data_IF_877731674291
#
_entry.id   IF_877731674291
#
_cell.length_a   1.000
_cell.length_b   1.000
_cell.length_c   1.000
_cell.angle_alpha   90.00
_cell.angle_beta   90.00
_cell.angle_gamma   90.00
#
_symmetry.space_group_name_H-M   'P 1'
#
loop_
_entity.id
_entity.type
_entity.pdbx_description
1 polymer ?
#
# COMPACT_ATOMS: atom_id res chain seq x y z
N UNK A 1 -75.40 -21.36 -1.16
CA UNK A 1 -74.17 -21.22 -2.12
C UNK A 1 -73.82 -19.59 -1.83
N UNK A 2 -72.65 -19.57 -2.11
CA UNK A 2 -72.30 -18.14 -1.75
C UNK A 2 -72.29 -17.22 -3.21
N UNK A 3 -73.16 -16.23 -3.76
CA UNK A 3 -72.97 -15.28 -4.62
C UNK A 3 -71.79 -15.04 -5.55
N UNK A 4 -71.84 -15.26 -6.70
CA UNK A 4 -71.07 -14.29 -7.62
C UNK A 4 -70.26 -13.63 -6.98
N UNK A 5 -70.80 -12.40 -6.29
CA UNK A 5 -70.68 -11.12 -6.25
C UNK A 5 -69.26 -11.21 -5.01
N UNK A 6 -69.93 -11.94 -3.78
CA UNK A 6 -68.98 -12.66 -3.04
C UNK A 6 -67.88 -13.05 -3.22
N UNK A 7 -67.55 -13.75 -4.27
CA UNK A 7 -66.44 -14.54 -4.66
C UNK A 7 -65.49 -13.36 -5.57
N UNK A 8 -66.29 -12.67 -6.01
CA UNK A 8 -65.41 -11.17 -7.40
C UNK A 8 -64.73 -10.52 -6.06
N UNK A 9 -65.64 -10.26 -4.99
CA UNK A 9 -65.21 -9.16 -3.77
C UNK A 9 -63.99 -9.80 -2.85
N UNK A 10 -63.62 -11.26 -3.04
CA UNK A 10 -62.73 -11.74 -2.19
C UNK A 10 -61.64 -11.98 -2.83
N UNK A 11 -62.05 -12.18 -4.14
CA UNK A 11 -60.81 -12.41 -5.27
C UNK A 11 -59.83 -11.29 -5.31
N UNK A 12 -61.06 -9.73 -5.35
CA UNK A 12 -60.63 -8.36 -5.12
C UNK A 12 -59.56 -8.29 -4.36
N UNK A 13 -60.03 -8.43 -3.02
CA UNK A 13 -59.42 -8.48 -1.32
C UNK A 13 -58.24 -9.01 -1.55
N UNK A 14 -58.11 -10.48 -2.22
CA UNK A 14 -56.73 -11.41 -2.42
C UNK A 14 -55.93 -10.76 -3.04
N UNK A 15 -55.87 -10.33 -4.25
CA UNK A 15 -55.56 -9.40 -5.18
C UNK A 15 -54.62 -8.05 -4.67
N UNK A 16 -55.63 -7.50 -4.10
CA UNK A 16 -55.07 -6.38 -3.42
C UNK A 16 -53.82 -6.46 -1.95
N UNK A 17 -54.45 -7.43 -1.72
CA UNK A 17 -53.12 -7.68 -0.67
C UNK A 17 -51.79 -8.81 -1.07
N UNK A 18 -52.10 -8.97 -2.35
CA UNK A 18 -51.00 -9.75 -2.99
C UNK A 18 -49.85 -8.39 -3.25
N UNK A 19 -50.85 -7.48 -4.14
CA UNK A 19 -49.86 -6.23 -4.38
C UNK A 19 -49.73 -5.69 -3.43
N UNK A 20 -49.98 -5.54 -2.37
CA UNK A 20 -49.46 -4.80 -1.20
C UNK A 20 -48.82 -5.70 -0.95
N UNK A 21 -48.31 -7.23 -0.50
CA UNK A 21 -47.56 -7.95 -0.17
C UNK A 21 -46.08 -7.75 -1.33
N UNK A 22 -46.50 -7.46 -2.40
CA UNK A 22 -45.86 -7.50 -3.34
C UNK A 22 -44.90 -6.12 -3.63
N UNK A 23 -45.80 -5.17 -3.14
CA UNK A 23 -44.98 -3.93 -3.09
C UNK A 23 -44.19 -4.11 -1.57
N UNK A 24 -44.73 -4.28 -0.80
CA UNK A 24 -44.05 -4.22 0.83
C UNK A 24 -42.66 -5.23 0.54
N UNK A 25 -42.90 -6.15 -0.38
CA UNK A 25 -41.24 -7.40 -0.52
C UNK A 25 -40.75 -6.78 -1.33
N UNK A 26 -40.70 -5.30 -2.19
CA UNK A 26 -39.88 -4.78 -2.89
C UNK A 26 -39.12 -3.50 -2.14
N UNK A 27 -39.44 -2.98 -0.77
CA UNK A 27 -39.14 -2.12 -0.03
C UNK A 27 -38.00 -2.87 0.93
N UNK A 28 -38.07 -4.21 1.19
CA UNK A 28 -36.86 -4.92 2.34
C UNK A 28 -35.91 -5.65 1.26
N UNK A 29 -35.74 -5.39 0.09
CA UNK A 29 -34.51 -6.61 -0.47
C UNK A 29 -33.20 -5.69 -0.52
N UNK A 30 -33.10 -4.21 -1.17
CA UNK A 30 -32.36 -3.91 -1.69
C UNK A 30 -32.15 -1.82 -1.49
N UNK A 31 -31.34 -1.33 -0.32
CA UNK A 31 -31.05 -0.47 -0.32
C UNK A 31 -30.90 0.49 -2.01
N UNK A 32 -31.97 1.33 -2.57
CA UNK A 32 -31.88 1.74 -3.09
C UNK A 32 -31.10 1.93 -4.72
N UNK A 33 -29.35 2.36 -4.06
CA UNK A 33 -28.45 2.54 -4.50
C UNK A 33 -27.99 0.94 -5.27
N UNK A 34 -28.21 0.40 -4.69
CA UNK A 34 -27.98 -1.02 -5.16
C UNK A 34 -28.36 -1.84 -6.46
N UNK A 35 -29.93 -1.36 -6.77
CA UNK A 35 -30.98 -1.82 -7.57
C UNK A 35 -30.46 -0.96 -8.81
N UNK A 36 -30.01 0.60 -9.01
CA UNK A 36 -30.04 1.40 -9.78
C UNK A 36 -28.61 0.72 -10.51
N UNK A 37 -27.93 0.13 -9.88
CA UNK A 37 -26.68 0.45 -10.19
C UNK A 37 -26.52 -1.18 -10.99
N UNK A 38 -27.37 -2.04 -10.47
CA UNK A 38 -27.24 -3.69 -11.22
C UNK A 38 -28.90 -3.82 -12.13
N UNK A 39 -29.50 -3.42 -12.39
CA UNK A 39 -30.52 -2.88 -13.15
C UNK A 39 -30.07 -3.31 -14.52
N UNK A 40 -31.28 -4.37 -15.46
CA UNK A 40 -30.55 -4.90 -16.40
C UNK A 40 -30.62 -4.00 -17.48
N UNK A 41 -31.78 -2.87 -17.35
CA UNK A 41 -32.07 -2.04 -18.68
C UNK A 41 -31.05 -1.51 -19.08
N UNK A 42 -30.17 -1.01 -18.48
CA UNK A 42 -29.06 -0.01 -19.09
C UNK A 42 -27.59 -0.17 -18.93
N UNK A 43 -26.85 -1.42 -18.11
CA UNK A 43 -25.28 -1.42 -17.85
C UNK A 43 -24.50 -2.13 -18.99
N UNK A 44 -23.98 -1.34 -19.13
CA UNK A 44 -22.59 -1.75 -19.82
C UNK A 44 -22.11 -3.17 -18.93
N UNK A 45 -22.12 -4.25 -19.93
CA UNK A 45 -21.66 -5.51 -19.34
C UNK A 45 -20.71 -5.29 -18.65
N UNK A 46 -19.70 -4.87 -18.42
CA UNK A 46 -18.04 -4.37 -17.10
C UNK A 46 -18.38 -3.23 -16.67
N UNK A 47 -18.69 -3.89 -15.58
CA UNK A 47 -18.62 -2.74 -14.18
C UNK A 47 -17.27 -1.82 -14.37
N UNK A 48 -17.60 -0.86 -14.72
CA UNK A 48 -15.64 0.08 -14.71
C UNK A 48 -15.90 0.54 -13.34
N UNK A 49 -14.35 -0.36 -12.93
CA UNK A 49 -13.88 0.30 -11.53
C UNK A 49 -13.41 1.81 -11.53
N UNK A 50 -14.60 2.47 -10.52
CA UNK A 50 -14.58 3.77 -10.73
C UNK A 50 -13.15 4.54 -9.71
N UNK A 51 -12.30 3.54 -9.35
CA UNK A 51 -11.01 3.96 -8.73
C UNK A 51 -9.98 3.70 -9.50
N UNK A 52 -9.10 4.44 -10.23
CA UNK A 52 -7.38 3.51 -10.80
C UNK A 52 -6.66 3.12 -9.60
N UNK A 53 -6.52 1.81 -9.38
CA UNK A 53 -5.65 1.39 -8.32
C UNK A 53 -4.30 2.18 -8.46
N UNK A 54 -4.30 2.81 -7.16
CA UNK A 54 -2.51 2.86 -7.74
C UNK A 54 -1.78 2.37 -6.34
N UNK A 55 -0.93 1.66 -6.22
CA UNK A 55 -0.71 0.92 -4.86
C UNK A 55 0.85 0.28 -5.94
N UNK A 56 1.71 1.81 -5.50
CA UNK A 56 3.02 2.08 -5.93
C UNK A 56 3.98 1.44 -5.13
N UNK A 57 3.89 1.01 -3.80
CA UNK A 57 4.49 0.42 -2.70
C UNK A 57 4.60 -1.49 -3.08
N UNK A 58 3.11 -1.50 -3.39
CA UNK A 58 2.64 -2.95 -2.87
C UNK A 58 3.71 -3.47 -5.03
N UNK A 59 3.49 -2.63 -5.85
CA UNK A 59 4.14 -3.26 -7.10
C UNK A 59 5.11 -3.27 -7.27
N UNK A 60 6.24 -2.53 -6.16
CA UNK A 60 7.70 -2.10 -6.38
C UNK A 60 8.95 -3.49 -5.26
N UNK A 61 7.90 -3.57 -4.27
CA UNK A 61 8.37 -4.67 -3.32
C UNK A 61 8.08 -6.47 -3.79
N UNK A 62 9.72 -6.94 -3.92
CA UNK A 62 9.47 -8.12 -4.57
C UNK A 62 8.78 -9.28 -3.45
N UNK A 63 8.26 -9.79 -3.99
CA UNK A 63 7.29 -11.38 -3.17
C UNK A 63 8.13 -12.29 -3.25
N UNK A 64 8.29 -12.65 -1.30
CA UNK A 64 8.91 -14.24 -1.75
C UNK A 64 8.46 -15.54 -1.39
N UNK A 65 8.46 -16.75 -1.30
CA UNK A 65 7.48 -17.44 -0.51
C UNK A 65 8.56 -17.85 0.96
N UNK A 66 7.20 -17.77 1.71
CA UNK A 66 7.26 -18.30 3.12
C UNK A 66 6.78 -19.22 3.78
N UNK A 67 7.62 -19.51 4.87
CA UNK A 67 7.77 -20.68 5.91
C UNK A 67 7.84 -20.66 7.05
N UNK A 68 7.06 -21.70 7.51
CA UNK A 68 6.88 -22.04 9.23
C UNK A 68 5.83 -21.25 9.25
N UNK A 69 5.90 -20.77 11.10
CA UNK A 69 4.78 -19.63 11.61
C UNK A 69 5.51 -18.22 11.26
N UNK A 70 6.59 -17.66 11.24
CA UNK A 70 6.84 -16.54 11.25
C UNK A 70 8.45 -16.76 10.66
N UNK A 71 7.81 -14.94 9.51
CA UNK A 71 9.48 -14.59 9.14
C UNK A 71 10.52 -14.40 9.94
N UNK A 72 12.07 -14.77 9.80
CA UNK A 72 13.04 -13.99 10.40
C UNK A 72 14.00 -13.73 9.53
N UNK A 73 14.53 -12.83 10.25
CA UNK A 73 15.78 -12.47 9.02
C UNK A 73 16.88 -12.08 9.96
N UNK A 74 17.79 -11.81 9.91
CA UNK A 74 19.00 -11.21 10.79
C UNK A 74 19.35 -9.29 10.23
N UNK A 75 19.58 -8.91 10.94
CA UNK A 75 19.36 -7.39 10.83
C UNK A 75 20.54 -6.93 11.49
N UNK A 76 21.58 -6.47 10.16
CA UNK A 76 22.66 -5.60 10.91
C UNK A 76 22.69 -4.33 11.78
N UNK A 77 22.93 -3.94 12.87
CA UNK A 77 22.05 -3.40 14.10
C UNK A 77 23.10 -2.05 13.82
N UNK A 78 24.78 -2.65 14.17
CA UNK A 78 25.96 -1.73 13.66
C UNK A 78 27.26 -1.85 12.98
N UNK A 79 27.97 -1.14 12.28
CA UNK A 79 28.83 -1.45 11.26
C UNK A 79 29.91 -0.59 11.37
N UNK A 80 31.06 -0.64 11.69
CA UNK A 80 31.99 0.43 11.14
C UNK A 80 32.14 1.05 10.21
N UNK A 81 32.01 2.51 9.70
CA UNK A 81 32.26 3.42 8.48
C UNK A 81 33.39 4.36 8.57
N UNK A 82 34.20 4.31 9.55
CA UNK A 82 35.12 5.35 9.74
C UNK A 82 36.46 4.45 10.78
N UNK A 83 37.32 5.46 10.28
CA UNK A 83 38.32 5.43 11.66
C UNK A 83 38.03 5.32 13.23
N UNK A 84 37.33 6.51 13.10
CA UNK A 84 36.94 7.13 14.34
C UNK A 84 35.69 6.86 14.80
N UNK A 85 34.65 6.43 14.02
CA UNK A 85 32.67 5.88 14.31
C UNK A 85 32.55 5.19 13.72
N UNK A 86 31.26 4.51 14.07
CA UNK A 86 30.24 3.51 13.36
C UNK A 86 29.34 3.91 14.10
N UNK A 87 27.83 3.32 13.65
CA UNK A 87 26.93 3.29 14.65
C UNK A 87 26.97 1.91 15.61
N UNK A 88 27.03 2.44 16.79
CA UNK A 88 27.01 1.88 17.85
C UNK A 88 27.86 0.67 18.04
N UNK A 89 28.90 0.85 17.60
CA UNK A 89 30.26 -0.30 17.55
C UNK A 89 31.06 -0.09 19.53
N UNK A 90 30.97 -1.30 19.54
CA UNK A 90 31.77 -0.97 21.37
C UNK A 90 33.22 -0.29 20.37
N UNK A 91 33.62 0.36 21.45
CA UNK A 91 34.64 1.24 21.68
C UNK A 91 34.35 2.61 21.09
N UNK A 92 33.22 2.81 20.62
CA UNK A 92 33.39 4.48 19.99
C UNK A 92 34.15 5.83 20.76
N UNK A 93 35.00 6.21 20.26
CA UNK A 93 35.91 6.79 20.33
C UNK A 93 37.36 6.21 20.51
N UNK A 94 37.46 4.88 19.98
CA UNK A 94 38.99 4.62 20.04
C UNK A 94 39.01 4.22 18.23
N UNK A 95 40.68 4.64 18.04
CA UNK A 95 41.03 4.62 16.77
C UNK A 95 41.10 3.10 16.03
N UNK A 96 40.19 3.24 15.33
CA UNK A 96 39.43 2.17 14.52
C UNK A 96 40.67 2.04 13.19
N UNK A 97 41.73 2.58 12.90
CA UNK A 97 42.36 2.58 11.75
C UNK A 97 42.85 1.00 11.42
N UNK A 98 42.83 1.24 10.26
CA UNK A 98 43.30 -0.88 9.50
C UNK A 98 44.55 -0.89 9.70
N UNK A 99 45.53 0.58 9.53
CA UNK A 99 46.96 0.73 9.55
C UNK A 99 47.65 0.02 11.58
N UNK A 100 48.15 -0.61 11.00
CA UNK A 100 48.56 -1.13 12.22
C UNK A 100 50.57 -1.49 11.95
N UNK A 101 51.33 -1.51 12.96
CA UNK A 101 52.69 -1.03 13.25
C UNK A 101 52.82 -2.78 12.66
N UNK A 102 54.84 -2.43 12.32
CA UNK A 102 55.22 -4.25 11.61
C UNK A 102 55.60 -4.63 12.81
N UNK A 103 55.34 -6.26 12.66
CA UNK A 103 54.93 -7.01 13.61
C UNK A 103 53.94 -6.92 14.97
N UNK A 104 52.83 -5.97 14.15
CA UNK A 104 51.83 -5.95 15.21
C UNK A 104 50.22 -6.81 14.85
N UNK A 105 49.39 -6.91 15.67
CA UNK A 105 47.82 -7.43 15.42
C UNK A 105 47.19 -6.61 14.65
N UNK A 106 46.17 -6.59 13.75
CA UNK A 106 45.00 -5.52 13.13
C UNK A 106 44.23 -5.46 14.20
N UNK A 107 43.81 -4.15 14.36
CA UNK A 107 42.35 -3.89 14.93
C UNK A 107 41.33 -5.15 14.75
N UNK A 108 40.19 -5.49 15.58
CA UNK A 108 39.38 -6.31 15.58
C UNK A 108 38.02 -5.26 15.59
N UNK A 109 37.37 -5.44 14.81
CA UNK A 109 35.99 -4.48 15.14
C UNK A 109 34.95 -5.47 15.28
N UNK A 110 34.13 -5.65 16.26
CA UNK A 110 32.73 -6.28 16.28
C UNK A 110 31.43 -5.48 15.65
N UNK A 111 31.01 -6.36 14.66
CA UNK A 111 29.63 -6.58 14.34
C UNK A 111 28.92 -7.02 15.16
N UNK A 112 27.35 -5.77 15.39
CA UNK A 112 26.45 -6.22 16.27
C UNK A 112 25.19 -6.83 15.11
N UNK A 113 24.49 -8.14 15.53
CA UNK A 113 23.54 -8.57 14.58
C UNK A 113 22.08 -8.44 15.23
N UNK A 114 21.42 -8.55 15.12
CA UNK A 114 19.70 -8.46 15.33
C UNK A 114 18.78 -9.58 14.64
N UNK A 115 18.50 -10.76 15.30
CA UNK A 115 17.30 -11.85 14.67
C UNK A 115 16.04 -10.83 15.03
N UNK A 116 15.32 -10.42 14.05
CA UNK A 116 14.11 -9.82 13.87
C UNK A 116 13.03 -11.64 13.47
N UNK A 117 11.86 -11.43 14.35
CA UNK A 117 11.14 -11.99 13.76
C UNK A 117 9.71 -11.43 13.83
N UNK A 118 8.47 -11.77 12.73
CA UNK A 118 7.33 -10.58 12.76
C UNK A 118 6.47 -11.98 12.05
N UNK A 119 5.20 -12.19 12.94
CA UNK A 119 4.15 -13.30 12.59
C UNK A 119 3.56 -13.02 11.66
N UNK A 120 3.21 -14.14 10.40
CA UNK A 120 2.26 -14.01 9.18
C UNK A 120 1.13 -13.33 9.65
N UNK A 121 0.44 -12.84 9.11
CA UNK A 121 -0.56 -11.67 9.37
C UNK A 121 -1.71 -12.11 8.36
N UNK A 122 -3.18 -12.43 8.41
CA UNK A 122 -4.13 -12.76 7.83
C UNK A 122 -4.77 -11.76 7.17
N UNK A 123 -4.87 -10.93 6.00
CA UNK A 123 -5.32 -10.24 5.80
C UNK A 123 -6.71 -10.63 4.47
N UNK A 124 -7.55 -10.06 4.21
CA UNK A 124 -8.69 -10.55 3.85
C UNK A 124 -10.30 -10.08 3.37
N UNK A 125 -10.94 -10.51 2.67
CA UNK A 125 -12.44 -9.37 2.57
C UNK A 125 -13.49 -10.68 2.12
N UNK A 126 -14.80 -10.63 2.96
CA UNK A 126 -15.55 -11.61 2.77
C UNK A 126 -16.80 -11.22 1.19
N UNK A 127 -16.99 -11.34 0.36
CA UNK A 127 -17.87 -11.87 -0.41
C UNK A 127 -18.93 -12.41 -0.42
N UNK A 128 -20.32 -12.05 -0.34
CA UNK A 128 -21.37 -12.46 0.30
C UNK A 128 -22.40 -11.97 -1.17
N UNK A 129 -23.22 -13.11 -1.61
CA UNK A 129 -24.15 -12.62 -2.74
C UNK A 129 -25.55 -13.68 -2.35
N UNK A 130 -26.55 -12.80 -2.20
CA UNK A 130 -28.12 -13.84 -1.95
C UNK A 130 -28.31 -14.32 -2.83
N UNK A 131 -28.58 -15.39 -3.14
CA UNK A 131 -29.16 -16.81 -4.22
C UNK A 131 -29.71 -16.14 -5.13
N UNK A 132 -31.40 -15.05 -4.49
CA UNK A 132 -32.25 -14.63 -5.58
C UNK A 132 -31.51 -13.49 -6.21
N UNK A 133 -30.52 -12.54 -5.63
CA UNK A 133 -29.81 -11.59 -6.25
C UNK A 133 -29.07 -11.95 -7.30
N UNK A 134 -28.23 -13.34 -7.42
CA UNK A 134 -27.42 -14.52 -8.50
C UNK A 134 -28.34 -14.50 -8.96
N UNK A 135 -29.53 -15.26 -9.18
CA UNK A 135 -30.92 -15.61 -9.87
C UNK A 135 -31.35 -14.56 -10.61
N UNK A 136 -31.20 -13.39 -10.14
CA UNK A 136 -31.82 -12.45 -10.96
C UNK A 136 -30.68 -11.84 -11.80
N UNK A 137 -29.38 -12.13 -11.58
CA UNK A 137 -28.97 -11.58 -13.03
C UNK A 137 -28.10 -12.37 -13.86
N UNK A 138 -29.06 -13.42 -13.82
CA UNK A 138 -28.87 -14.66 -15.49
C UNK A 138 -28.47 -14.56 -16.29
N UNK A 139 -29.28 -12.76 -16.72
CA UNK A 139 -28.84 -12.58 -18.09
C UNK A 139 -27.75 -11.41 -18.00
N UNK A 140 -26.65 -11.59 -17.44
CA UNK A 140 -25.73 -10.82 -17.85
C UNK A 140 -24.44 -11.27 -16.84
N UNK A 141 -23.37 -10.64 -16.02
CA UNK A 141 -22.43 -11.03 -15.56
C UNK A 141 -22.81 -12.00 -14.59
N UNK A 142 -22.22 -12.90 -13.55
CA UNK A 142 -22.56 -13.49 -12.88
C UNK A 142 -22.43 -12.05 -11.10
N UNK A 143 -23.06 -11.73 -10.49
CA UNK A 143 -23.16 -10.22 -9.30
C UNK A 143 -21.87 -11.20 -8.05
N UNK A 144 -21.52 -12.41 -8.13
CA UNK A 144 -20.83 -12.72 -7.32
C UNK A 144 -19.30 -12.92 -8.02
N UNK A 145 -18.99 -12.82 -9.26
CA UNK A 145 -18.07 -12.38 -9.62
C UNK A 145 -17.54 -11.16 -9.95
N UNK A 146 -18.59 -10.33 -10.50
CA UNK A 146 -18.15 -8.65 -9.88
C UNK A 146 -17.94 -8.01 -8.30
N UNK A 147 -18.75 -8.71 -7.50
CA UNK A 147 -18.40 -8.65 -6.21
C UNK A 147 -16.87 -9.06 -5.89
N UNK A 148 -16.71 -10.25 -5.93
CA UNK A 148 -15.24 -10.45 -6.23
C UNK A 148 -14.10 -9.87 -6.94
N UNK A 149 -14.30 -9.35 -7.92
CA UNK A 149 -13.34 -8.45 -8.24
C UNK A 149 -13.57 -7.50 -7.66
N UNK A 150 -14.30 -6.58 -6.82
CA UNK A 150 -14.52 -5.02 -6.57
C UNK A 150 -13.38 -5.49 -5.11
N UNK A 151 -13.64 -6.43 -4.44
CA UNK A 151 -13.07 -7.01 -3.54
C UNK A 151 -11.54 -7.50 -3.39
N UNK A 152 -11.48 -8.06 -4.70
CA UNK A 152 -10.16 -8.15 -4.43
C UNK A 152 -8.97 -6.40 -4.57
N UNK A 153 -9.77 -5.71 -5.44
CA UNK A 153 -8.83 -4.85 -5.53
C UNK A 153 -9.02 -3.91 -3.91
N UNK A 154 -9.97 -3.92 -2.92
CA UNK A 154 -10.21 -3.12 -1.90
C UNK A 154 -9.15 -4.17 -0.98
N UNK A 155 -8.62 -5.36 -1.39
CA UNK A 155 -7.89 -5.82 -0.51
C UNK A 155 -6.57 -5.56 -0.60
N UNK A 156 -6.09 -5.38 -2.50
CA UNK A 156 -4.83 -4.41 -2.77
C UNK A 156 -4.80 -2.93 -2.12
N UNK A 157 -5.86 -2.52 -2.10
CA UNK A 157 -5.44 -1.03 -1.23
C UNK A 157 -5.12 -1.15 0.08
N UNK A 158 -6.37 -2.28 0.90
CA UNK A 158 -5.94 -2.67 2.26
C UNK A 158 -4.74 -2.95 2.63
N UNK A 159 -3.93 -3.42 1.58
CA UNK A 159 -2.57 -4.28 1.44
C UNK A 159 -1.47 -3.32 1.53
N UNK A 160 -1.87 -2.20 0.68
CA UNK A 160 -0.84 -1.50 0.32
C UNK A 160 -1.08 0.15 1.73
N UNK A 161 -1.62 -0.16 2.27
CA UNK A 161 -2.23 0.83 3.68
C UNK A 161 -1.65 0.34 4.99
N UNK A 162 -1.60 -1.05 5.13
CA UNK A 162 -0.97 -1.73 5.99
C UNK A 162 0.53 -2.02 5.71
N UNK A 163 1.23 -1.70 4.43
CA UNK A 163 2.46 -2.02 3.69
C UNK A 163 3.48 -0.74 4.44
N UNK A 164 2.14 0.61 4.20
CA UNK A 164 2.62 1.93 4.73
C UNK A 164 2.27 2.37 6.44
N UNK A 165 1.50 1.92 6.42
CA UNK A 165 0.18 2.24 8.15
C UNK A 165 0.17 1.25 9.34
N UNK A 166 0.60 0.28 8.62
CA UNK A 166 0.37 -0.94 9.46
C UNK A 166 0.95 -0.48 10.89
N UNK A 167 0.22 -1.11 11.85
CA UNK A 167 1.24 -1.51 13.66
C UNK A 167 0.33 -2.20 14.09
N UNK A 168 0.89 -3.29 14.51
CA UNK A 168 0.84 -4.35 15.26
C UNK A 168 0.43 -4.20 16.71
N UNK A 169 0.68 -2.80 17.56
CA UNK A 169 0.92 -2.27 18.69
C UNK A 169 -0.93 -1.70 18.94
N UNK A 170 -1.01 -1.23 17.56
CA UNK A 170 -2.57 -0.48 17.49
C UNK A 170 -3.33 -1.47 17.03
N UNK A 171 -3.25 -2.18 16.61
CA UNK A 171 -3.92 -3.85 16.05
C UNK A 171 -3.52 -4.81 16.32
N UNK A 172 -3.20 -5.49 16.98
CA UNK A 172 -2.61 -7.00 16.96
C UNK A 172 -2.62 -7.92 15.12
N UNK A 173 -3.78 -7.93 14.69
CA UNK A 173 -4.10 -8.29 13.58
C UNK A 173 -3.40 -8.15 12.31
N UNK A 174 -2.59 -6.73 12.27
CA UNK A 174 -1.82 -6.34 11.83
C UNK A 174 -0.30 -6.51 11.52
N UNK A 175 0.45 -6.24 10.76
CA UNK A 175 1.89 -6.43 10.86
C UNK A 175 2.78 -5.23 10.71
N UNK A 176 3.83 -4.82 11.24
CA UNK A 176 4.20 -3.60 11.09
C UNK A 176 4.65 -2.88 10.08
N UNK A 177 4.10 -1.94 9.56
CA UNK A 177 4.45 -1.49 8.08
C UNK A 177 5.52 -0.30 8.13
N UNK A 178 6.00 0.00 6.44
CA UNK A 178 7.23 0.95 6.84
C UNK A 178 7.26 2.13 7.91
N UNK A 179 6.22 2.93 8.55
CA UNK A 179 6.47 4.05 9.01
C UNK A 179 6.82 3.44 10.33
N UNK A 180 6.33 2.28 10.96
CA UNK A 180 6.67 2.15 12.45
C UNK A 180 8.22 1.27 12.36
N UNK A 181 8.46 0.47 11.13
CA UNK A 181 9.22 -0.24 11.31
C UNK A 181 10.73 0.73 11.12
N UNK A 182 10.41 1.94 10.15
CA UNK A 182 11.59 3.10 10.34
C UNK A 182 11.60 3.54 11.21
N UNK A 183 13.02 3.62 11.82
CA UNK A 183 12.77 4.52 13.37
C UNK A 183 14.45 4.95 13.59
N UNK A 184 15.67 4.84 12.74
CA UNK A 184 16.55 5.48 12.70
C UNK A 184 16.96 6.32 12.24
N UNK A 185 16.36 6.76 10.74
CA UNK A 185 16.52 7.80 10.23
C UNK A 185 14.71 8.40 10.43
N UNK A 186 14.83 10.08 10.66
CA UNK A 186 13.69 10.35 10.31
C UNK A 186 14.07 11.89 11.08
N UNK A 187 13.14 12.76 9.79
CA UNK A 187 13.62 14.28 10.11
C UNK A 187 11.88 15.22 9.69
N UNK A 188 12.03 16.11 9.99
CA UNK A 188 10.43 16.96 9.94
C UNK A 188 10.65 18.11 8.66
N UNK A 189 9.79 18.34 7.91
CA UNK A 189 9.63 19.29 7.30
C UNK A 189 8.16 19.65 6.93
N UNK A 190 7.74 21.27 7.12
CA UNK A 190 6.24 21.43 7.04
C UNK A 190 5.68 21.31 5.65
N UNK A 191 6.89 21.13 4.32
CA UNK A 191 6.66 21.35 3.05
C UNK A 191 7.80 20.52 2.16
N UNK A 192 7.31 19.18 1.55
CA UNK A 192 8.41 18.86 0.42
C UNK A 192 9.60 19.79 -0.39
N UNK A 193 10.24 20.00 -0.30
CA UNK A 193 11.58 20.76 -1.03
C UNK A 193 12.70 20.45 -1.38
N UNK A 194 13.05 20.81 -2.91
CA UNK A 194 14.53 19.80 -3.00
C UNK A 194 15.82 20.01 -2.25
N UNK A 195 15.74 21.16 -1.67
CA UNK A 195 16.49 21.30 -0.36
C UNK A 195 16.68 20.53 0.47
N UNK A 196 15.56 19.77 1.17
CA UNK A 196 15.57 19.29 2.49
C UNK A 196 15.32 17.79 2.02
N UNK A 197 14.90 17.18 0.79
CA UNK A 197 15.03 16.28 0.27
C UNK A 197 16.97 15.73 -0.14
N UNK A 198 17.44 17.11 -0.42
CA UNK A 198 19.11 16.91 -0.52
C UNK A 198 19.74 16.50 0.69
N UNK A 199 19.09 17.13 1.94
CA UNK A 199 19.91 16.87 3.28
C UNK A 199 19.89 15.92 3.95
N UNK A 200 18.48 15.28 3.47
CA UNK A 200 17.99 13.99 4.00
C UNK A 200 19.03 13.02 2.86
N UNK A 201 18.92 12.83 1.73
CA UNK A 201 19.51 12.54 0.88
C UNK A 201 21.30 12.51 1.22
N UNK A 202 21.94 13.49 1.64
CA UNK A 202 23.03 13.74 2.45
C UNK A 202 23.12 13.05 3.81
N UNK A 203 22.32 12.84 4.31
CA UNK A 203 22.64 12.65 5.51
C UNK A 203 22.73 10.60 5.60
N UNK A 204 21.52 10.12 4.89
CA UNK A 204 22.04 8.70 4.52
C UNK A 204 23.24 8.66 3.70
N UNK A 205 23.71 9.27 2.42
CA UNK A 205 24.65 8.71 2.11
C UNK A 205 26.19 8.93 3.15
N UNK A 206 26.54 10.02 4.23
CA UNK A 206 27.14 10.28 4.31
C UNK A 206 27.43 8.99 5.56
N UNK A 207 26.33 8.99 6.68
CA UNK A 207 25.88 7.83 7.85
C UNK A 207 25.99 6.70 6.52
N UNK A 208 25.26 5.91 6.00
CA UNK A 208 25.30 4.67 5.58
C UNK A 208 25.67 4.20 4.27
N UNK A 209 26.48 5.32 3.36
CA UNK A 209 26.32 5.07 2.24
C UNK A 209 25.26 4.72 1.21
N UNK A 210 24.27 5.06 2.24
CA UNK A 210 23.26 4.59 0.97
C UNK A 210 22.38 6.00 0.23
N UNK A 211 21.79 5.23 -1.05
CA UNK A 211 21.26 6.35 -2.25
C UNK A 211 19.56 6.05 -2.26
N UNK A 212 19.20 7.09 -2.14
CA UNK A 212 17.43 6.76 -1.81
C UNK A 212 17.03 6.73 -3.33
N UNK A 213 16.17 5.46 -3.57
CA UNK A 213 15.99 5.17 -5.42
C UNK A 213 14.15 5.47 -5.61
N UNK A 214 13.38 5.66 -3.92
CA UNK A 214 12.29 6.21 -4.33
C UNK A 214 11.79 6.70 -3.32
N UNK A 215 11.08 8.23 -3.93
CA UNK A 215 10.53 9.14 -2.56
C UNK A 215 8.86 8.54 -3.00
N UNK A 216 8.44 8.79 -2.17
CA UNK A 216 6.99 8.32 -1.80
C UNK A 216 6.05 9.03 -0.86
N UNK A 217 5.45 10.02 -1.30
CA UNK A 217 4.59 10.93 -0.94
C UNK A 217 3.05 11.13 -1.29
N UNK A 218 2.35 11.93 -0.50
CA UNK A 218 1.00 12.26 -0.44
C UNK A 218 1.17 13.44 -1.89
N UNK A 219 0.05 13.59 -3.25
CA UNK A 219 -0.01 14.47 -4.43
C UNK A 219 0.45 15.81 -3.76
N UNK A 220 -0.38 16.20 -2.59
CA UNK A 220 -0.02 17.95 -2.52
C UNK A 220 1.52 18.31 -2.08
N UNK A 221 1.97 17.45 -1.24
CA UNK A 221 3.86 17.36 -1.35
C UNK A 221 4.44 17.19 -2.38
N UNK A 222 4.30 16.26 -3.60
CA UNK A 222 4.89 16.71 -4.63
C UNK A 222 4.32 17.43 -5.77
N UNK A 223 3.29 17.91 -5.22
CA UNK A 223 2.55 19.38 -5.80
C UNK A 223 3.79 20.45 -5.16
N UNK A 224 3.94 20.80 -4.00
CA UNK A 224 4.84 21.36 -3.22
C UNK A 224 6.07 21.13 -3.74
N UNK A 225 6.72 20.20 -4.23
CA UNK A 225 7.99 19.80 -4.49
C UNK A 225 8.47 20.22 -6.03
N UNK A 226 7.30 20.04 -6.73
CA UNK A 226 7.47 20.78 -8.04
C UNK A 226 7.20 22.11 -8.28
N UNK A 227 6.32 22.67 -7.15
CA UNK A 227 6.39 24.24 -7.46
C UNK A 227 7.93 24.73 -6.78
N UNK A 228 8.45 24.32 -5.85
CA UNK A 228 9.63 24.60 -5.15
C UNK A 228 10.68 24.42 -6.58
N UNK A 229 10.40 22.94 -6.75
CA UNK A 229 12.03 23.10 -8.40
C UNK A 229 11.16 24.56 -9.85
N UNK A 230 10.51 24.41 -9.69
CA UNK A 230 9.93 25.64 -10.58
C UNK A 230 10.33 26.91 -10.35
N UNK A 231 10.20 27.44 -8.96
CA UNK A 231 10.51 28.45 -8.18
C UNK A 231 11.51 28.87 -8.34
N UNK A 232 12.82 27.97 -8.34
CA UNK A 232 14.22 28.00 -8.72
C UNK A 232 14.47 27.38 -9.69
N UNK A 233 13.62 27.69 -11.09
CA UNK A 233 14.02 27.65 -12.26
C UNK A 233 15.00 26.72 -13.15
N UNK A 234 14.55 25.78 -11.91
CA UNK A 234 14.70 24.21 -12.35
C UNK A 234 14.38 23.41 -13.59
N UNK A 235 13.06 23.86 -13.54
CA UNK A 235 12.24 22.94 -14.58
C UNK A 235 11.56 24.71 -15.14
N UNK A 236 11.54 24.35 -16.59
CA UNK A 236 11.10 25.41 -17.94
C UNK A 236 10.76 24.46 -18.66
N UNK A 237 9.67 23.24 -18.38
CA UNK A 237 9.39 22.80 -19.77
C UNK A 237 7.14 22.73 -20.30
N UNK A 238 7.94 23.31 -21.35
CA UNK A 238 6.57 23.46 -21.89
C UNK A 238 6.68 22.17 -22.95
N UNK A 239 5.42 21.17 -22.51
CA UNK A 239 5.72 20.09 -22.28
C UNK A 239 4.59 19.62 -24.25
N UNK A 240 5.04 19.53 -25.31
CA UNK A 240 4.35 19.44 -26.42
C UNK A 240 3.43 18.06 -26.25
N UNK A 241 2.39 17.79 -27.06
CA UNK A 241 1.93 16.06 -27.18
C UNK A 241 2.04 15.58 -28.06
N UNK A 242 1.52 15.01 -28.15
CA UNK A 242 2.29 14.09 -29.72
C UNK A 242 1.51 15.07 -31.04
N UNK A 243 0.55 15.86 -31.19
CA UNK A 243 0.40 17.05 -32.07
C UNK A 243 0.82 17.67 -31.93
N UNK A 244 2.24 18.09 -31.19
CA UNK A 244 2.60 19.56 -30.64
C UNK A 244 1.88 20.42 -30.27
N UNK A 245 0.80 20.34 -29.77
CA UNK A 245 0.24 21.70 -28.97
C UNK A 245 0.78 21.67 -27.76
N UNK A 246 0.89 22.87 -27.03
CA UNK A 246 1.77 23.12 -25.65
C UNK A 246 0.52 22.78 -24.45
N UNK A 247 0.80 21.21 -23.84
CA UNK A 247 0.55 21.39 -22.38
C UNK A 247 1.18 21.94 -21.94
N UNK A 248 0.57 22.94 -20.58
CA UNK A 248 0.58 23.41 -19.37
C UNK A 248 0.97 22.34 -18.50
N UNK A 249 1.64 22.85 -17.64
CA UNK A 249 1.70 21.99 -16.08
C UNK A 249 2.87 21.36 -15.97
N UNK A 250 3.46 20.83 -14.94
CA UNK A 250 4.85 20.30 -14.50
C UNK A 250 4.08 19.10 -13.97
N UNK A 251 4.82 18.01 -15.02
CA UNK A 251 5.19 16.30 -14.42
C UNK A 251 5.85 16.41 -13.56
N UNK A 252 6.46 16.26 -11.88
CA UNK A 252 7.42 15.54 -11.47
C UNK A 252 7.04 13.79 -11.41
N UNK A 253 8.17 13.55 -12.32
CA UNK A 253 8.29 11.79 -12.25
C UNK A 253 9.44 11.56 -11.80
N UNK A 254 10.37 12.20 -11.77
CA UNK A 254 11.68 12.11 -10.73
C UNK A 254 12.64 13.09 -10.64
N UNK A 255 13.04 13.29 -9.36
CA UNK A 255 14.78 14.31 -8.82
C UNK A 255 15.88 13.59 -9.13
N UNK A 256 16.80 14.22 -9.23
CA UNK A 256 18.40 14.11 -9.00
C UNK A 256 18.44 13.59 -7.38
N UNK A 257 18.84 12.77 -6.91
CA UNK A 257 20.02 12.86 -5.83
C UNK A 257 21.58 13.91 -5.76
N UNK A 258 21.20 15.21 -5.19
CA UNK A 258 22.72 15.89 -5.44
C UNK A 258 24.01 15.38 -4.88
N UNK A 259 23.43 14.08 -4.04
CA UNK A 259 24.84 13.70 -3.51
C UNK A 259 25.58 12.85 -4.47
N UNK A 260 25.12 12.02 -5.48
CA UNK A 260 25.71 10.77 -6.68
C UNK A 260 25.18 11.36 -8.14
N UNK A 261 24.08 12.07 -7.87
CA UNK A 261 23.24 12.06 -9.44
C UNK A 261 22.56 11.31 -9.70
N UNK A 262 22.30 10.27 -9.16
CA UNK A 262 21.15 8.99 -9.33
C UNK A 262 19.73 9.54 -9.32
N UNK A 263 19.12 8.56 -9.97
CA UNK A 263 17.85 9.60 -10.04
C UNK A 263 16.59 9.06 -9.12
N UNK A 264 16.34 9.72 -8.34
CA UNK A 264 14.98 9.32 -7.38
C UNK A 264 13.58 9.57 -8.12
N UNK A 265 13.12 7.91 -8.05
CA UNK A 265 11.27 8.19 -8.82
C UNK A 265 10.57 8.46 -8.14
N UNK A 266 9.89 9.48 -8.25
CA UNK A 266 9.13 10.10 -7.23
C UNK A 266 7.19 9.63 -7.45
N UNK A 267 6.65 8.82 -6.67
CA UNK A 267 5.40 8.24 -6.27
C UNK A 267 4.25 8.73 -5.72
N UNK A 268 3.62 9.09 -6.43
CA UNK A 268 2.16 9.22 -5.54
C UNK A 268 1.64 8.23 -4.51
N UNK A 269 1.70 8.49 -3.32
CA UNK A 269 0.45 7.59 -2.33
C UNK A 269 -0.47 8.41 -1.51
N UNK A 270 -1.75 7.66 -1.35
CA UNK A 270 -2.94 8.20 -0.95
C UNK A 270 -2.90 8.07 0.15
N UNK A 271 -1.99 7.17 1.35
CA UNK A 271 -1.96 6.80 2.59
C UNK A 271 -0.84 7.47 3.59
N UNK A 272 -0.15 8.27 2.51
CA UNK A 272 1.07 9.01 3.20
C UNK A 272 0.60 10.26 3.80
N UNK A 273 -0.54 11.13 3.46
CA UNK A 273 -0.84 12.05 4.45
C UNK A 273 0.41 13.54 4.73
N UNK A 274 0.43 13.23 6.08
CA UNK A 274 1.37 14.27 6.52
C UNK A 274 2.89 13.57 6.50
N UNK A 275 3.23 12.27 5.82
CA UNK A 275 4.62 12.25 5.47
C UNK A 275 4.73 11.78 4.20
N UNK A 276 6.44 11.87 4.10
CA UNK A 276 6.92 11.04 2.94
C UNK A 276 7.89 10.01 3.18
N UNK A 277 8.61 9.09 2.48
CA UNK A 277 9.39 7.86 2.59
C UNK A 277 10.08 7.91 1.68
N UNK A 278 11.44 8.37 2.33
CA UNK A 278 13.11 7.97 1.01
C UNK A 278 13.40 6.64 1.31
N UNK A 279 12.77 5.80 -0.13
CA UNK A 279 13.58 4.50 0.01
C UNK A 279 14.61 4.17 -0.64
N UNK A 280 15.08 3.33 0.20
CA UNK A 280 16.46 2.83 -0.99
C UNK A 280 15.56 0.96 -1.00
N UNK A 281 15.84 0.78 -2.69
CA UNK A 281 15.15 -0.19 -2.46
C UNK A 281 15.62 -1.54 -3.13
N UNK A 282 17.07 -1.37 -3.38
CA UNK A 282 17.83 -2.39 -3.50
C UNK A 282 19.51 -2.08 -2.62
N UNK A 283 20.25 -3.16 -2.54
CA UNK A 283 21.59 -2.78 -2.39
C UNK A 283 22.62 -2.58 -3.44
N UNK A 284 23.61 -2.35 -3.23
CA UNK A 284 24.69 -1.86 -4.38
C UNK A 284 24.73 -3.18 -4.94
N UNK A 285 24.85 -4.57 -4.47
CA UNK A 285 24.94 -5.87 -5.09
C UNK A 285 23.67 -6.56 -5.78
N UNK A 286 22.24 -5.51 -5.70
CA UNK A 286 21.14 -5.71 -6.50
C UNK A 286 20.07 -6.73 -5.30
N UNK A 287 20.57 -6.95 -4.15
CA UNK A 287 19.48 -7.04 -3.36
C UNK A 287 18.73 -6.60 -2.70
N UNK A 288 17.09 -7.05 -2.51
CA UNK A 288 16.39 -6.35 -2.15
C UNK A 288 16.44 -5.98 -0.59
N UNK A 289 16.77 -4.35 -0.19
CA UNK A 289 15.88 -4.53 1.26
C UNK A 289 14.99 -4.06 1.61
N UNK A 290 14.01 -4.54 1.13
CA UNK A 290 12.65 -4.64 1.73
C UNK A 290 12.11 -5.83 0.71
N UNK A 291 11.21 -6.81 1.60
CA UNK A 291 10.92 -7.76 0.68
C UNK A 291 8.85 -8.18 1.44
N UNK A 292 8.17 -8.75 0.72
CA UNK A 292 6.92 -9.10 1.15
C UNK A 292 7.40 -10.71 1.09
N UNK A 293 6.74 -11.39 2.36
CA UNK A 293 6.92 -12.68 2.67
C UNK A 293 5.82 -12.98 2.58
N UNK A 294 5.04 -14.08 1.28
CA UNK A 294 3.86 -14.86 1.84
C UNK A 294 3.86 -16.11 1.98
N UNK A 295 3.38 -16.47 3.67
CA UNK A 295 2.56 -17.77 3.50
C UNK A 295 1.70 -18.61 2.44
N UNK A 296 0.67 -17.89 2.78
CA UNK A 296 -0.47 -17.53 1.44
C UNK A 296 -0.26 -16.84 0.87
N UNK A 297 -0.34 -17.08 -0.50
CA UNK A 297 -0.54 -16.47 -1.56
C UNK A 297 -2.23 -15.67 -1.82
N UNK A 298 -2.34 -14.37 -2.16
CA UNK A 298 -3.70 -14.05 -2.45
C UNK A 298 -4.40 -15.41 -3.05
N UNK A 299 -5.28 -15.66 -2.45
CA UNK A 299 -6.43 -17.26 -2.47
C UNK A 299 -7.98 -16.69 -2.45
N UNK A 300 -8.88 -17.57 -3.16
CA UNK A 300 -9.98 -17.90 -2.81
C UNK A 300 -10.32 -18.97 -2.74
N UNK A 301 -11.26 -18.84 -1.21
CA UNK A 301 -11.75 -19.57 -1.26
C UNK A 301 -13.30 -19.54 -0.97
N UNK A 302 -13.98 -20.56 -0.98
CA UNK A 302 -15.53 -20.85 -1.24
C UNK A 302 -15.85 -21.68 0.19
N UNK A 303 -16.57 -20.64 0.58
CA UNK A 303 -17.13 -21.13 2.43
C UNK A 303 -18.88 -21.91 1.87
N UNK A 304 -19.05 -22.85 2.32
CA UNK A 304 -20.57 -23.36 2.90
C UNK A 304 -21.43 -22.41 3.44
N UNK A 305 -22.39 -21.90 3.06
CA UNK A 305 -23.50 -21.01 3.83
C UNK A 305 -24.50 -21.99 4.10
N UNK A 306 -25.07 -21.90 5.50
CA UNK A 306 -26.10 -22.36 6.13
C UNK A 306 -27.30 -21.35 5.85
N UNK A 307 -27.25 -20.28 4.98
CA UNK A 307 -28.26 -19.48 4.38
C UNK A 307 -28.51 -19.59 3.02
N UNK A 308 -29.18 -19.13 2.24
CA UNK A 308 -29.21 -18.81 0.75
C UNK A 308 -28.96 -17.85 0.29
N UNK A 309 -27.14 -18.15 0.68
CA UNK A 309 -25.99 -16.87 -0.15
C UNK A 309 -24.97 -17.51 -0.10
N UNK A 310 -24.12 -17.11 -1.45
CA UNK A 310 -22.89 -17.55 -1.37
C UNK A 310 -22.15 -16.98 -0.91
N UNK A 311 -21.14 -17.57 -0.30
CA UNK A 311 -20.20 -16.88 0.08
C UNK A 311 -18.22 -17.42 -0.25
N UNK A 312 -18.09 -16.11 -0.12
CA UNK A 312 -16.23 -16.09 -0.86
C UNK A 312 -15.66 -15.64 0.22
N UNK A 313 -14.46 -16.02 0.71
CA UNK A 313 -13.15 -15.38 1.19
C UNK A 313 -12.20 -15.13 0.17
N UNK A 314 -11.69 -14.16 -0.43
CA UNK A 314 -10.71 -13.69 -0.50
C UNK A 314 -9.40 -13.51 0.59
N UNK A 315 -8.37 -14.33 0.69
CA UNK A 315 -7.51 -14.51 1.68
C UNK A 315 -5.66 -14.27 1.28
N UNK A 316 -5.19 -13.59 2.13
CA UNK A 316 -3.55 -13.68 1.97
C UNK A 316 -3.22 -13.88 3.38
N UNK A 317 -1.85 -14.54 3.44
CA UNK A 317 -1.03 -14.69 4.61
C UNK A 317 0.28 -13.79 4.20
N UNK A 318 0.59 -13.00 4.99
CA UNK A 318 1.79 -12.28 4.47
C UNK A 318 2.36 -11.09 5.56
N UNK A 319 3.55 -11.07 5.70
CA UNK A 319 4.40 -9.79 6.55
C UNK A 319 5.36 -8.98 5.50
N UNK A 320 5.37 -7.49 6.07
CA UNK A 320 6.31 -7.47 5.47
C UNK A 320 8.24 -7.37 6.07
N UNK A 321 8.86 -7.81 5.76
CA UNK A 321 10.19 -7.79 5.97
C UNK A 321 11.42 -6.57 5.62
N UNK A 322 11.60 -5.56 6.37
CA UNK A 322 12.91 -4.43 5.91
C UNK A 322 14.21 -5.20 6.82
N UNK A 323 14.59 -5.40 5.51
CA UNK A 323 15.92 -5.79 5.90
C UNK A 323 17.09 -4.79 6.18
N UNK A 324 16.91 -3.93 5.30
CA UNK A 324 17.85 -2.82 5.37
C UNK A 324 17.21 -1.46 5.62
N UNK A 325 16.67 -1.43 7.25
CA UNK A 325 16.25 -0.34 7.63
C UNK A 325 17.03 1.13 8.29
N UNK A 326 18.14 0.75 8.43
CA UNK A 326 19.22 2.24 8.24
C UNK A 326 19.23 3.07 7.29
N UNK A 327 19.07 2.24 6.01
CA UNK A 327 19.12 2.67 4.44
C UNK A 327 17.89 3.46 4.04
N UNK A 328 16.60 3.50 4.99
CA UNK A 328 15.18 4.39 4.74
C UNK A 328 15.54 5.66 5.44
N UNK A 329 14.52 6.59 5.38
CA UNK A 329 14.25 7.76 5.93
C UNK A 329 12.55 8.42 5.56
N UNK A 330 12.40 8.14 7.14
CA UNK A 330 11.26 8.43 7.10
C UNK A 330 10.66 10.33 7.71
N UNK A 331 10.22 11.02 6.83
CA UNK A 331 9.63 12.44 6.56
C UNK A 331 8.68 12.47 7.14
N UNK A 332 8.26 13.71 8.62
CA UNK A 332 7.00 13.80 9.38
C UNK A 332 6.74 15.22 9.44
N UNK A 333 5.53 15.39 10.06
CA UNK A 333 5.35 16.77 9.66
C UNK A 333 5.34 17.49 8.76
N UNK A 334 4.69 17.24 7.45
CA UNK A 334 4.50 17.69 6.34
C UNK A 334 2.99 17.82 6.65
N UNK A 335 2.59 19.20 6.16
CA UNK A 335 1.17 20.22 6.28
C UNK A 335 0.05 19.00 5.26
N UNK A 336 -0.63 19.29 5.95
CA UNK A 336 -1.97 18.24 5.53
C UNK A 336 -3.11 19.36 5.06
N UNK A 337 -3.21 20.44 5.20
CA UNK A 337 -4.58 21.29 4.67
C UNK A 337 -3.37 22.76 3.89
#
# INVERSE_FOLDING_TARGET
MLSNDVLAQISASVREEIMKAAEVKTTYAFSPDSRSVFSPENLAADIKILSPIDTPLRNRIPRIQGKGEAAAWIKMTSRLHSKTGGNSVAGAGTNHSIAFADAGAPNETAQTYAKVSAPYKLLGRKVEVGMLAQAASQGGTSMLEERERVKIYETMLGEEELLIQGDSALNSAEFDGLLKQITTYSGTLSLLTSSGIGVYCQTLADAEGAYPQLLLAAGRQIRALADDLQGAGSIQRIMLDAQGNAVGGVRLASIINPVNGTVIEVAHDRYMADKALLLTMTSPAGEPWMQIEDLIPMSRIDVPSSNASFIRFIVQAEVLKLIGEPFQYKIGGLATS
#
